data_IF_825061725660
#
_entry.id   IF_825061725660
#
_cell.length_a   1.000
_cell.length_b   1.000
_cell.length_c   1.000
_cell.angle_alpha   90.00
_cell.angle_beta   90.00
_cell.angle_gamma   90.00
#
_symmetry.space_group_name_H-M   'P 1'
#
loop_
_entity.id
_entity.type
_entity.pdbx_description
1 polymer ?
#
# COMPACT_ATOMS: atom_id res chain seq x y z
N UNK A 1 61.10 5.04 -14.68
CA UNK A 1 59.85 5.44 -13.55
C UNK A 1 58.69 5.90 -14.06
N UNK A 2 57.62 5.23 -14.29
CA UNK A 2 56.05 5.34 -14.26
C UNK A 2 55.22 5.58 -13.11
N UNK A 3 54.78 6.87 -13.43
CA UNK A 3 53.88 7.33 -11.81
C UNK A 3 52.30 6.77 -12.53
N UNK A 4 51.88 6.54 -11.83
CA UNK A 4 50.25 6.59 -11.80
C UNK A 4 49.21 7.29 -10.98
N UNK A 5 49.24 8.23 -11.64
CA UNK A 5 47.89 8.78 -11.34
C UNK A 5 47.05 8.60 -10.54
N UNK A 6 45.93 8.00 -9.24
CA UNK A 6 44.89 7.74 -9.06
C UNK A 6 43.60 8.84 -8.68
N UNK A 7 42.92 8.72 -9.46
CA UNK A 7 42.16 9.52 -9.48
C UNK A 7 40.52 9.21 -8.43
N UNK A 8 40.84 9.53 -7.72
CA UNK A 8 39.75 9.19 -6.29
C UNK A 8 38.39 10.05 -6.92
N UNK A 9 37.88 9.59 -7.37
CA UNK A 9 36.18 10.10 -7.41
C UNK A 9 35.19 9.88 -5.77
N UNK A 10 35.45 11.40 -5.36
CA UNK A 10 34.54 11.34 -4.39
C UNK A 10 33.34 11.56 -5.29
N UNK A 11 32.35 10.39 -4.94
CA UNK A 11 31.46 10.35 -4.69
C UNK A 11 30.61 10.60 -3.87
N UNK A 12 30.11 12.13 -4.27
CA UNK A 12 29.57 12.77 -2.99
C UNK A 12 27.85 12.38 -3.18
N UNK A 13 27.40 11.19 -2.30
CA UNK A 13 26.06 10.76 -2.38
C UNK A 13 25.11 12.24 -3.23
N UNK A 14 24.58 11.95 -4.06
CA UNK A 14 23.59 13.34 -4.11
C UNK A 14 22.78 12.92 -3.58
N UNK A 15 22.38 14.07 -2.32
CA UNK A 15 20.91 14.49 -1.90
C UNK A 15 19.92 14.28 -2.74
N UNK A 16 19.43 13.12 -2.94
CA UNK A 16 17.90 13.39 -3.38
C UNK A 16 17.08 13.87 -2.48
N UNK A 17 16.30 15.10 -3.15
CA UNK A 17 15.63 16.41 -2.24
C UNK A 17 14.14 14.17 -2.78
N UNK A 18 13.17 14.25 -1.04
CA UNK A 18 12.24 13.56 -1.33
C UNK A 18 10.65 14.47 -2.09
N UNK A 19 9.88 13.45 -2.50
CA UNK A 19 9.04 14.25 -3.34
C UNK A 19 8.19 14.63 -2.37
N UNK A 20 7.84 16.18 -2.42
CA UNK A 20 7.03 16.51 -1.61
C UNK A 20 5.83 16.27 -1.91
N UNK A 21 5.06 16.60 -3.10
CA UNK A 21 4.24 15.98 -3.71
C UNK A 21 4.09 14.67 -5.10
N UNK A 22 2.81 13.76 -4.50
CA UNK A 22 2.95 12.80 -5.52
C UNK A 22 1.30 13.25 -6.29
N UNK A 23 1.66 13.50 -7.55
CA UNK A 23 -0.31 13.78 -7.92
C UNK A 23 -0.17 12.93 -9.60
N UNK A 24 -1.17 11.85 -9.67
CA UNK A 24 -1.73 10.95 -10.16
C UNK A 24 -3.20 11.34 -11.11
N UNK A 25 -3.27 12.66 -11.73
CA UNK A 25 -4.70 12.66 -12.61
C UNK A 25 -5.00 11.82 -13.60
N UNK A 26 -4.31 11.05 -13.53
CA UNK A 26 -5.20 9.42 -13.95
C UNK A 26 -3.83 8.31 -14.43
N UNK A 27 -3.73 7.03 -15.03
CA UNK A 27 -2.45 6.27 -14.51
C UNK A 27 -2.56 6.14 -16.19
N UNK A 28 -2.93 6.92 -17.46
CA UNK A 28 -2.42 6.60 -18.78
C UNK A 28 -1.03 6.92 -18.67
N UNK A 29 -0.47 6.39 -19.14
CA UNK A 29 0.77 6.91 -19.70
C UNK A 29 1.83 6.86 -18.63
N UNK A 30 1.37 6.48 -17.13
CA UNK A 30 2.37 6.43 -15.87
C UNK A 30 3.93 5.72 -16.34
N UNK A 31 4.70 5.90 -16.56
CA UNK A 31 5.86 5.57 -16.65
C UNK A 31 6.15 4.34 -15.37
N UNK A 32 6.26 2.84 -15.73
CA UNK A 32 6.45 1.82 -15.03
C UNK A 32 7.53 2.24 -14.32
N UNK A 33 8.42 2.81 -14.11
CA UNK A 33 9.63 3.47 -13.20
C UNK A 33 8.87 4.21 -12.05
N UNK A 34 7.74 5.06 -11.98
CA UNK A 34 7.19 5.42 -10.65
C UNK A 34 6.45 4.69 -9.68
N UNK A 35 5.24 3.43 -10.38
CA UNK A 35 4.60 2.56 -9.60
C UNK A 35 5.18 1.38 -10.16
N UNK A 36 5.57 0.39 -8.72
CA UNK A 36 5.06 -0.94 -8.47
C UNK A 36 4.19 -1.44 -8.60
N UNK A 37 3.52 -2.40 -9.69
CA UNK A 37 2.24 -2.69 -9.45
C UNK A 37 2.90 -4.74 -9.76
N UNK A 38 2.01 -5.47 -8.39
CA UNK A 38 1.89 -6.64 -8.14
C UNK A 38 0.97 -7.60 -8.02
N UNK A 39 1.05 -8.68 -8.26
CA UNK A 39 -0.44 -9.29 -7.98
C UNK A 39 -1.04 -9.48 -9.61
N UNK A 40 -2.54 -8.77 -9.41
CA UNK A 40 -3.18 -8.83 -10.55
C UNK A 40 -3.52 -7.30 -11.01
N UNK A 41 -2.99 -6.33 -10.05
CA UNK A 41 -2.68 -4.83 -10.60
C UNK A 41 -2.37 -4.59 -11.65
N UNK A 42 -3.32 -3.91 -12.83
CA UNK A 42 -2.96 -3.32 -13.76
C UNK A 42 -3.65 -1.83 -14.13
N UNK A 43 -2.87 -1.65 -15.14
CA UNK A 43 -3.32 -0.34 -15.44
C UNK A 43 -4.13 -0.47 -16.58
N UNK A 44 -5.12 -0.44 -17.29
CA UNK A 44 -5.87 -0.15 -17.82
C UNK A 44 -5.89 0.44 -19.09
N UNK A 45 -6.37 -0.01 -20.46
CA UNK A 45 -6.22 1.31 -21.19
C UNK A 45 -6.71 2.58 -21.43
N UNK A 46 -7.65 2.60 -20.46
CA UNK A 46 -8.30 3.81 -20.40
C UNK A 46 -7.63 4.80 -19.36
N UNK A 47 -6.71 4.24 -18.45
CA UNK A 47 -5.56 4.94 -17.44
C UNK A 47 -6.62 4.90 -16.06
N UNK A 48 -7.25 3.38 -15.73
CA UNK A 48 -7.47 3.29 -14.49
C UNK A 48 -6.64 2.09 -13.98
N UNK A 49 -6.07 2.48 -13.32
CA UNK A 49 -5.37 1.84 -12.12
C UNK A 49 -6.35 0.64 -11.56
N UNK A 50 -6.24 -0.82 -12.38
CA UNK A 50 -7.23 -1.86 -11.44
C UNK A 50 -6.72 -2.68 -10.47
N UNK A 51 -6.91 -2.97 -8.98
CA UNK A 51 -5.68 -3.69 -8.63
C UNK A 51 -6.50 -5.00 -8.31
N UNK A 52 -7.80 -5.11 -8.90
CA UNK A 52 -8.29 -6.96 -9.17
C UNK A 52 -9.22 -6.70 -9.95
N UNK A 53 -9.87 -7.61 -10.55
CA UNK A 53 -11.01 -7.77 -11.18
C UNK A 53 -11.88 -9.20 -10.85
N UNK A 54 -12.76 -9.59 -11.31
CA UNK A 54 -13.79 -10.56 -11.30
C UNK A 54 -13.63 -11.85 -11.46
N UNK A 55 -11.97 -12.20 -11.71
CA UNK A 55 -11.87 -13.73 -12.27
C UNK A 55 -11.95 -14.22 -10.98
N UNK A 56 -12.03 -13.91 -9.90
CA UNK A 56 -11.60 -15.15 -8.25
C UNK A 56 -10.98 -14.12 -7.21
N UNK A 57 -10.39 -15.02 -6.35
CA UNK A 57 -10.03 -14.25 -5.26
C UNK A 57 -8.48 -13.51 -5.97
N UNK A 58 -8.41 -12.64 -6.50
CA UNK A 58 -7.47 -11.86 -6.11
C UNK A 58 -6.63 -11.06 -5.47
N UNK A 59 -5.42 -10.60 -5.69
CA UNK A 59 -5.17 -9.69 -4.56
C UNK A 59 -3.72 -8.90 -5.66
N UNK A 60 -4.24 -7.65 -5.67
CA UNK A 60 -3.20 -7.02 -6.13
C UNK A 60 -2.53 -5.31 -5.94
N UNK A 61 -1.39 -5.05 -6.01
CA UNK A 61 -0.69 -3.92 -4.65
C UNK A 61 -0.09 -2.72 -6.65
N UNK A 62 -0.09 -1.68 -5.83
CA UNK A 62 0.40 -0.69 -6.54
C UNK A 62 0.92 0.38 -5.78
N UNK A 63 2.51 0.09 -5.47
CA UNK A 63 3.31 0.80 -4.92
C UNK A 63 4.03 2.16 -5.67
N UNK A 64 4.02 2.90 -4.50
CA UNK A 64 4.91 4.22 -5.67
C UNK A 64 6.52 3.42 -5.75
N UNK A 65 7.21 3.52 -6.35
CA UNK A 65 8.48 2.71 -6.84
C UNK A 65 9.67 3.53 -5.77
N UNK A 66 9.48 4.70 -5.50
CA UNK A 66 10.92 5.51 -4.92
C UNK A 66 10.16 5.68 -3.45
N UNK A 67 11.27 4.82 -2.12
CA UNK A 67 11.03 5.22 -0.68
C UNK A 67 10.81 6.62 -0.70
N UNK A 68 10.54 6.95 0.59
CA UNK A 68 10.09 8.60 1.19
C UNK A 68 10.18 8.20 2.53
N UNK A 69 10.28 9.38 3.29
CA UNK A 69 11.07 9.57 4.79
C UNK A 69 9.92 10.46 4.91
N UNK A 70 9.48 8.97 6.11
CA UNK A 70 7.86 9.48 7.25
C UNK A 70 8.62 9.92 8.86
N UNK A 71 9.77 9.91 9.14
CA UNK A 71 10.46 10.41 10.55
C UNK A 71 11.82 10.93 10.21
N UNK A 72 11.98 11.94 10.76
CA UNK A 72 13.34 12.23 10.65
C UNK A 72 14.32 11.64 11.59
N UNK A 73 15.74 11.70 11.26
CA UNK A 73 16.04 10.49 11.38
C UNK A 73 17.30 11.51 12.85
N UNK A 74 16.87 12.52 13.19
CA UNK A 74 17.35 13.20 14.32
C UNK A 74 16.65 13.70 15.41
N UNK A 75 15.46 14.00 14.71
CA UNK A 75 14.01 14.61 15.65
C UNK A 75 13.26 12.98 15.92
N UNK A 76 12.86 13.32 17.24
CA UNK A 76 11.71 12.41 17.55
C UNK A 76 10.25 12.66 16.87
N UNK A 77 10.22 13.53 15.66
CA UNK A 77 8.95 13.71 15.35
C UNK A 77 8.74 13.23 13.89
N UNK A 78 7.31 12.75 13.65
CA UNK A 78 7.00 12.35 12.44
C UNK A 78 7.07 13.07 11.06
N UNK A 79 6.83 12.89 10.02
CA UNK A 79 6.49 14.24 8.98
C UNK A 79 4.81 13.99 9.10
N UNK A 80 4.16 15.10 9.13
CA UNK A 80 2.65 15.11 8.57
C UNK A 80 3.02 14.94 7.27
N UNK A 81 1.47 14.50 6.44
CA UNK A 81 0.99 14.16 5.19
C UNK A 81 -0.20 13.83 4.94
N UNK A 82 -1.19 14.44 3.82
CA UNK A 82 -1.99 14.31 3.38
C UNK A 82 -2.17 13.78 2.36
N UNK A 83 -3.65 12.64 1.73
CA UNK A 83 -3.87 11.87 0.79
C UNK A 83 -4.99 12.13 0.43
N UNK A 84 -5.60 12.00 -0.76
CA UNK A 84 -6.81 11.85 -1.43
C UNK A 84 -6.97 11.52 -2.77
N UNK A 85 -8.02 10.24 -2.90
CA UNK A 85 -7.76 9.52 -3.77
C UNK A 85 -9.13 9.23 -4.16
N UNK A 86 -9.86 8.99 -5.30
CA UNK A 86 -10.98 8.37 -5.93
C UNK A 86 -11.13 7.13 -6.03
N UNK A 87 -11.84 5.91 -5.74
CA UNK A 87 -11.80 4.67 -5.84
C UNK A 87 -13.62 4.10 -6.17
N UNK A 88 -13.20 3.20 -7.06
CA UNK A 88 -14.84 2.35 -6.85
C UNK A 88 -14.48 0.99 -7.12
N UNK A 89 -15.42 0.39 -6.00
CA UNK A 89 -15.49 -1.08 -5.78
C UNK A 89 -16.78 -1.60 -6.59
N UNK A 90 -16.36 -2.82 -7.68
CA UNK A 90 -17.71 -2.75 -8.75
C UNK A 90 -18.00 -4.90 -8.60
N UNK A 91 -18.72 -4.84 -7.37
CA UNK A 91 -18.81 -6.62 -7.29
C UNK A 91 -18.90 -7.10 -8.72
N UNK A 92 -18.86 -8.20 -8.60
CA UNK A 92 -19.67 -9.33 -9.76
C UNK A 92 -20.76 -9.44 -9.72
N UNK A 93 -21.30 -9.72 -8.26
CA UNK A 93 -22.44 -10.02 -8.04
C UNK A 93 -22.85 -9.28 -6.89
N UNK A 94 -23.31 -8.41 -6.81
CA UNK A 94 -23.96 -7.24 -5.56
C UNK A 94 -24.48 -7.57 -4.28
N UNK A 95 -24.96 -9.46 -4.39
CA UNK A 95 -25.51 -9.80 -3.40
C UNK A 95 -24.18 -10.90 -2.47
N UNK A 96 -23.26 -10.85 -3.46
CA UNK A 96 -21.73 -11.49 -2.52
C UNK A 96 -21.11 -10.40 -2.22
N UNK A 97 -20.95 -9.28 -2.93
CA UNK A 97 -19.46 -8.18 -2.59
C UNK A 97 -18.57 -8.93 -2.86
N UNK A 98 -17.58 -8.16 -2.34
CA UNK A 98 -15.97 -8.28 -2.40
C UNK A 98 -15.36 -7.93 -0.96
N UNK A 99 -14.09 -7.75 -0.48
CA UNK A 99 -13.27 -7.60 0.57
C UNK A 99 -13.04 -6.48 0.71
N UNK A 100 -12.69 -5.98 -0.47
CA UNK A 100 -12.33 -4.24 -0.14
C UNK A 100 -11.05 -3.58 -0.76
N UNK A 101 -10.62 -2.71 -0.45
CA UNK A 101 -8.78 -1.75 -0.36
C UNK A 101 -8.72 -1.07 0.99
N UNK A 102 -7.25 -1.27 0.44
CA UNK A 102 -6.28 -0.37 1.59
C UNK A 102 -5.41 0.78 1.02
N UNK A 103 -5.67 2.01 1.85
CA UNK A 103 -4.28 2.78 1.12
C UNK A 103 -3.30 1.88 2.14
N UNK A 104 -2.16 2.01 1.89
CA UNK A 104 -0.70 1.62 2.78
C UNK A 104 0.40 2.08 2.79
N UNK A 105 0.96 2.99 4.06
CA UNK A 105 2.24 3.17 4.27
C UNK A 105 3.32 1.78 4.99
N UNK A 106 3.91 0.95 4.03
CA UNK A 106 5.03 0.17 4.32
C UNK A 106 6.58 0.30 4.13
N UNK A 107 7.39 -0.36 5.18
CA UNK A 107 8.84 -0.40 4.83
C UNK A 107 8.80 -1.32 3.19
N UNK A 108 8.14 -2.08 3.58
CA UNK A 108 8.62 -2.72 1.93
C UNK A 108 7.50 -2.63 0.72
N UNK A 109 7.57 -3.03 -0.47
CA UNK A 109 6.51 -2.57 -1.24
C UNK A 109 6.47 -4.35 -1.67
N UNK A 110 7.02 -5.07 -1.06
CA UNK A 110 7.08 -7.31 -1.00
C UNK A 110 6.43 -7.38 0.07
N UNK A 111 5.12 -7.12 0.18
CA UNK A 111 3.86 -7.88 1.66
C UNK A 111 4.05 -9.17 0.88
N UNK A 112 4.18 -10.04 2.06
CA UNK A 112 3.81 -11.61 1.52
C UNK A 112 2.08 -11.18 2.50
N UNK A 113 1.02 -10.82 1.58
CA UNK A 113 -0.41 -11.43 2.12
C UNK A 113 -1.32 -11.98 1.16
N UNK A 114 -2.28 -12.06 1.57
CA UNK A 114 -3.18 -13.36 1.29
C UNK A 114 -4.56 -12.47 0.78
N UNK A 115 -5.12 -12.71 -0.54
CA UNK A 115 -6.43 -12.29 -0.92
C UNK A 115 -7.84 -12.03 -0.03
N UNK A 116 -8.61 -11.65 -0.08
CA UNK A 116 -10.02 -11.88 0.75
C UNK A 116 -9.78 -11.29 1.91
N UNK A 117 -10.54 -11.53 3.39
CA UNK A 117 -10.50 -10.40 4.08
C UNK A 117 -8.64 -10.00 4.54
N UNK A 118 -7.83 -10.42 4.18
CA UNK A 118 -6.29 -10.20 4.69
C UNK A 118 -6.12 -8.84 3.77
N UNK A 119 -7.06 -8.60 2.75
CA UNK A 119 -7.06 -7.18 2.06
C UNK A 119 -5.78 -6.94 1.43
N UNK A 120 -4.74 -7.92 0.97
CA UNK A 120 -3.73 -7.85 0.64
C UNK A 120 -2.57 -7.59 1.45
N UNK A 121 -2.88 -7.10 2.56
CA UNK A 121 -1.82 -6.54 3.63
C UNK A 121 -1.32 -7.89 4.44
N UNK A 122 -1.75 -8.82 5.14
CA UNK A 122 -0.89 -9.63 6.01
C UNK A 122 -1.31 -11.09 5.17
N UNK A 123 -1.04 -11.80 6.34
CA UNK A 123 -1.09 -13.75 5.94
C UNK A 123 -1.22 -13.87 7.24
N UNK A 124 -2.17 -15.09 6.83
CA UNK A 124 -3.02 -16.18 7.67
C UNK A 124 -2.22 -16.06 9.22
N UNK A 125 -0.92 -16.82 8.88
CA UNK A 125 0.30 -16.80 9.90
C UNK A 125 0.50 -15.62 10.82
N UNK A 126 0.28 -14.52 10.26
CA UNK A 126 0.81 -13.38 11.02
C UNK A 126 -0.54 -12.88 11.89
N UNK A 127 -1.52 -12.70 11.56
CA UNK A 127 -2.38 -12.72 11.79
C UNK A 127 -2.97 -13.16 13.54
N UNK A 128 -2.16 -14.33 14.07
CA UNK A 128 -1.82 -15.61 15.48
C UNK A 128 -0.94 -14.68 16.23
N UNK A 129 -0.68 -13.84 17.20
CA UNK A 129 0.31 -13.55 18.20
C UNK A 129 1.56 -13.25 17.97
N UNK A 130 1.69 -13.32 16.58
CA UNK A 130 3.23 -12.67 16.23
C UNK A 130 3.64 -10.98 15.50
N UNK A 131 3.97 -10.06 16.06
CA UNK A 131 3.51 -8.62 14.82
C UNK A 131 4.49 -9.07 13.87
N UNK A 132 3.57 -8.99 13.09
CA UNK A 132 3.78 -9.29 11.23
C UNK A 132 5.55 -8.27 11.38
N UNK A 133 5.99 -9.11 10.70
CA UNK A 133 7.55 -8.78 10.12
C UNK A 133 7.32 -7.30 9.47
N UNK A 134 6.25 -6.44 9.07
CA UNK A 134 6.03 -6.13 7.79
C UNK A 134 5.59 -4.86 8.78
N UNK A 135 6.42 -3.69 8.79
CA UNK A 135 6.27 -2.41 9.89
C UNK A 135 5.41 -1.56 8.80
N UNK A 136 3.75 -1.30 8.65
CA UNK A 136 2.73 -0.42 8.28
C UNK A 136 2.25 -0.28 9.04
N UNK A 137 1.50 1.22 8.22
CA UNK A 137 -0.46 1.29 8.48
C UNK A 137 -0.87 1.40 7.14
N UNK A 138 -2.18 1.13 7.56
CA UNK A 138 -2.91 0.85 6.66
C UNK A 138 -4.88 1.85 7.49
N UNK A 139 -5.14 2.21 5.83
CA UNK A 139 -6.05 2.80 6.22
C UNK A 139 -6.94 1.76 5.14
N UNK A 140 -8.09 1.00 5.54
CA UNK A 140 -8.82 -0.10 4.80
C UNK A 140 -9.93 0.53 4.73
N UNK A 141 -10.86 0.22 3.49
CA UNK A 141 -12.09 0.20 3.04
C UNK A 141 -12.80 -0.82 3.39
N UNK A 142 -13.33 -1.91 3.98
CA UNK A 142 -13.62 -2.80 4.27
C UNK A 142 -15.35 -3.03 3.84
N UNK A 143 -15.56 -4.19 3.06
CA UNK A 143 -16.63 -4.50 2.22
C UNK A 143 -17.34 -5.50 2.86
N UNK A 144 -16.54 -6.33 3.56
CA UNK A 144 -17.00 -7.39 3.96
C UNK A 144 -16.97 -7.87 6.19
N UNK A 145 -17.79 -8.72 6.58
CA UNK A 145 -17.42 -8.53 7.91
C UNK A 145 -16.97 -9.89 8.28
N UNK A 146 -15.78 -10.16 8.71
CA UNK A 146 -14.62 -11.41 9.16
C UNK A 146 -14.78 -11.02 10.93
N UNK A 147 -15.67 -12.05 11.24
CA UNK A 147 -15.05 -12.17 12.65
C UNK A 147 -14.08 -12.37 13.28
N UNK A 148 -13.04 -13.04 12.54
CA UNK A 148 -11.83 -13.12 13.12
C UNK A 148 -11.02 -12.12 13.37
N UNK A 149 -11.52 -10.71 12.36
CA UNK A 149 -10.73 -9.33 13.21
C UNK A 149 -11.42 -8.43 13.98
N UNK A 150 -12.46 -8.84 14.05
CA UNK A 150 -13.22 -8.11 15.03
C UNK A 150 -14.10 -7.02 14.49
N UNK A 151 -15.03 -7.42 13.70
CA UNK A 151 -15.49 -6.06 12.11
C UNK A 151 -16.52 -5.99 12.62
N UNK A 152 -17.11 -4.34 13.02
CA UNK A 152 -18.12 -3.75 13.38
C UNK A 152 -19.29 -4.20 12.87
N UNK A 153 -19.28 -4.28 11.33
CA UNK A 153 -20.10 -4.66 10.39
C UNK A 153 -19.86 -4.78 9.31
N UNK A 154 -20.36 -4.98 8.21
CA UNK A 154 -20.23 -5.43 6.84
C UNK A 154 -19.64 -4.48 6.37
N UNK A 155 -19.64 -3.09 6.27
CA UNK A 155 -19.17 -2.43 5.71
C UNK A 155 -18.99 -0.95 6.38
N UNK A 156 -17.39 -0.81 6.40
CA UNK A 156 -16.43 0.53 7.60
C UNK A 156 -14.98 0.87 6.81
N UNK A 157 -14.58 1.43 7.68
CA UNK A 157 -13.43 1.91 7.38
C UNK A 157 -12.48 2.10 8.44
N UNK A 158 -10.84 1.87 8.61
CA UNK A 158 -10.58 1.00 10.02
C UNK A 158 -9.21 1.78 9.57
N UNK A 159 -8.73 1.61 10.81
CA UNK A 159 -6.89 1.89 10.90
C UNK A 159 -6.11 0.57 11.27
N UNK A 160 -5.28 0.30 10.34
CA UNK A 160 -4.45 -1.19 10.94
C UNK A 160 -3.33 -0.62 11.48
N UNK A 161 -2.41 -0.87 12.10
CA UNK A 161 -1.09 -0.87 12.57
C UNK A 161 -0.37 -2.53 12.90
N UNK A 162 0.44 -2.48 11.89
CA UNK A 162 1.03 -4.44 11.99
C UNK A 162 0.44 -5.29 11.86
N UNK A 163 -0.95 -5.01 12.17
CA UNK A 163 -2.09 -6.27 11.97
C UNK A 163 -3.23 -5.50 11.57
N UNK A 164 -3.99 -6.75 10.67
CA UNK A 164 -6.23 -6.22 10.97
C UNK A 164 -6.71 -6.41 12.10
N UNK A 165 -5.82 -6.85 13.37
CA UNK A 165 -7.02 -6.34 14.36
C UNK A 165 -6.35 -4.83 14.09
N UNK A 166 -7.66 -4.36 14.15
CA UNK A 166 -7.88 -3.09 14.08
C UNK A 166 -7.67 -2.32 15.65
N UNK A 167 -7.07 -1.22 15.12
CA UNK A 167 -7.01 0.11 16.47
C UNK A 167 -8.15 0.78 16.43
N UNK A 168 -8.91 0.85 15.56
CA UNK A 168 -10.11 1.64 15.35
C UNK A 168 -11.21 1.62 14.32
N UNK A 169 -12.17 1.91 14.13
CA UNK A 169 -13.37 1.75 13.21
C UNK A 169 -14.29 2.84 13.04
N UNK A 170 -14.55 2.89 12.32
CA UNK A 170 -15.95 3.97 11.93
C UNK A 170 -16.88 2.91 10.78
N UNK A 171 -18.10 2.88 11.40
CA UNK A 171 -19.29 2.82 10.55
C UNK A 171 -19.85 3.44 9.26
N UNK A 172 -19.80 3.17 8.01
CA UNK A 172 -20.54 3.78 7.07
C UNK A 172 -21.47 3.76 6.69
N UNK A 173 -22.61 4.69 7.21
CA UNK A 173 -24.24 4.84 6.72
C UNK A 173 -24.43 4.41 5.40
#
# INVERSE_FOLDING_TARGET
>A
MVYFLALFFLLVPASTSQPTELFFPGFSGTISDNLTLTGSAKIEENGILCLTDATGPLLGHAFYSYPFRIKSSTKSEAFSFSNSFAFAIVPEYMSLGGHGLAFVIATSKHLKALPRQYLGIQNATEAEDSPSNQDLVAVEFDTARDLEFQDINDDHVGVDINSLNLMWQVVKY
#
